data_IF_036389383243
#
_entry.id   IF_036389383243
#
_cell.length_a   1.000
_cell.length_b   1.000
_cell.length_c   1.000
_cell.angle_alpha   90.00
_cell.angle_beta   90.00
_cell.angle_gamma   90.00
#
_symmetry.space_group_name_H-M   'P 1'
#
loop_
_entity.id
_entity.type
_entity.pdbx_description
1 polymer ?
#
# COMPACT_ATOMS: atom_id res chain seq x y z
N UNK A 1 24.63 -6.39 12.24
CA UNK A 1 24.45 -5.38 10.90
C UNK A 1 25.38 -5.71 9.72
N UNK A 2 26.78 -5.87 10.56
CA UNK A 2 27.92 -6.84 9.92
C UNK A 2 27.57 -7.96 8.98
N UNK A 3 27.14 -9.03 9.78
CA UNK A 3 26.77 -10.29 8.85
C UNK A 3 25.92 -10.35 7.95
N UNK A 4 24.62 -9.35 8.28
CA UNK A 4 23.90 -9.32 7.27
C UNK A 4 24.19 -8.45 6.13
N UNK A 5 25.09 -7.79 6.02
CA UNK A 5 25.65 -6.76 5.09
C UNK A 5 26.57 -7.65 4.24
N UNK A 6 27.50 -8.10 4.95
CA UNK A 6 28.24 -9.47 4.18
C UNK A 6 27.37 -10.74 3.57
N UNK A 7 26.31 -11.42 4.21
CA UNK A 7 25.52 -11.81 3.68
C UNK A 7 24.98 -11.83 2.32
N UNK A 8 24.50 -10.40 2.50
CA UNK A 8 23.46 -9.87 1.18
C UNK A 8 24.43 -9.33 0.30
N UNK A 9 25.70 -8.93 0.47
CA UNK A 9 26.62 -8.78 -0.53
C UNK A 9 27.25 -10.66 -1.64
N UNK A 10 27.29 -11.29 -0.59
CA UNK A 10 27.23 -12.32 -0.84
C UNK A 10 26.05 -13.38 -1.47
N UNK A 11 25.03 -13.51 -1.18
CA UNK A 11 24.07 -13.49 -1.92
C UNK A 11 24.00 -12.85 -3.52
N UNK A 12 24.38 -11.30 -3.32
CA UNK A 12 23.73 -10.79 -4.61
C UNK A 12 25.00 -11.04 -5.84
N UNK A 13 26.49 -11.43 -5.32
CA UNK A 13 26.97 -12.13 -6.66
C UNK A 13 26.51 -13.09 -7.66
N UNK A 14 25.15 -13.52 -6.78
CA UNK A 14 24.40 -14.69 -7.61
C UNK A 14 22.74 -14.23 -8.62
N UNK A 15 22.81 -12.62 -8.07
CA UNK A 15 21.94 -11.83 -9.10
C UNK A 15 22.69 -11.40 -10.42
N UNK A 16 22.07 -11.99 -11.33
CA UNK A 16 22.24 -11.52 -12.92
C UNK A 16 20.95 -10.63 -13.37
N UNK A 17 20.77 -10.29 -13.55
CA UNK A 17 19.67 -9.61 -14.24
C UNK A 17 19.50 -9.79 -15.60
N UNK A 18 21.10 -9.80 -16.32
CA UNK A 18 21.11 -9.98 -17.54
C UNK A 18 21.39 -11.30 -18.38
N UNK A 19 21.03 -12.19 -17.42
CA UNK A 19 20.78 -13.98 -17.83
C UNK A 19 20.01 -13.94 -18.64
N UNK A 20 20.04 -14.30 -20.14
CA UNK A 20 18.63 -14.72 -20.88
C UNK A 20 18.12 -15.92 -21.08
N UNK A 21 18.65 -16.65 -19.93
CA UNK A 21 18.37 -18.40 -20.05
C UNK A 21 17.76 -18.16 -18.59
N UNK A 22 16.05 -18.58 -18.60
CA UNK A 22 15.43 -18.40 -17.38
C UNK A 22 15.08 -19.13 -16.14
N UNK A 23 15.76 -20.93 -17.01
CA UNK A 23 16.10 -21.76 -16.16
C UNK A 23 17.23 -21.28 -14.84
N UNK A 24 18.25 -20.77 -15.77
CA UNK A 24 20.02 -20.26 -15.55
C UNK A 24 19.85 -19.22 -14.59
N UNK A 25 18.92 -18.29 -14.50
CA UNK A 25 18.37 -17.23 -13.83
C UNK A 25 17.95 -17.53 -12.08
N UNK A 26 16.90 -18.40 -12.57
CA UNK A 26 15.68 -19.41 -11.65
C UNK A 26 17.06 -20.36 -10.50
N UNK A 27 17.87 -21.03 -11.12
CA UNK A 27 18.95 -21.80 -10.60
C UNK A 27 19.91 -20.26 -9.45
N UNK A 28 20.06 -19.58 -10.34
CA UNK A 28 21.10 -18.47 -9.40
C UNK A 28 20.52 -17.63 -8.70
N UNK A 29 19.22 -17.57 -8.27
CA UNK A 29 18.08 -16.73 -7.67
C UNK A 29 18.04 -17.81 -6.40
N UNK A 30 18.16 -19.05 -6.60
CA UNK A 30 17.75 -20.26 -5.69
C UNK A 30 19.32 -19.78 -4.69
N UNK A 31 20.33 -20.07 -5.42
CA UNK A 31 21.70 -20.07 -4.63
C UNK A 31 21.49 -18.47 -3.62
N UNK A 32 21.08 -17.76 -4.20
CA UNK A 32 21.02 -16.45 -3.84
C UNK A 32 20.54 -16.73 -2.06
N UNK A 33 18.71 -17.11 -2.40
CA UNK A 33 18.15 -17.52 -1.37
C UNK A 33 18.97 -18.05 -0.63
N UNK A 34 19.24 -19.24 -0.91
CA UNK A 34 20.10 -20.61 0.22
C UNK A 34 21.02 -19.93 1.09
N UNK A 35 22.03 -19.11 0.33
CA UNK A 35 23.07 -18.13 1.43
C UNK A 35 22.52 -17.33 2.08
N UNK A 36 21.43 -16.29 2.06
CA UNK A 36 20.44 -16.39 2.86
C UNK A 36 19.93 -16.85 3.92
N UNK A 37 19.62 -17.95 3.61
CA UNK A 37 18.86 -18.69 4.47
C UNK A 37 19.76 -19.62 5.32
N UNK A 38 20.66 -20.35 5.39
CA UNK A 38 21.76 -20.63 5.74
C UNK A 38 23.04 -19.64 6.94
N UNK A 39 23.13 -18.27 6.47
CA UNK A 39 24.19 -17.58 6.99
C UNK A 39 23.15 -16.55 8.09
N UNK A 40 22.27 -16.06 7.46
CA UNK A 40 21.01 -15.07 8.27
C UNK A 40 19.63 -15.83 9.07
N UNK A 41 19.22 -16.56 8.53
CA UNK A 41 17.47 -16.74 9.16
C UNK A 41 17.61 -18.12 10.10
N UNK A 42 18.49 -19.08 9.18
CA UNK A 42 18.66 -20.71 10.18
C UNK A 42 20.16 -20.30 11.25
N UNK A 43 20.43 -18.49 11.40
CA UNK A 43 22.01 -18.55 12.04
C UNK A 43 21.01 -18.68 13.54
N UNK A 44 21.41 -19.56 14.74
CA UNK A 44 21.18 -20.04 15.85
C UNK A 44 21.37 -17.89 17.18
N UNK A 45 22.47 -17.68 16.13
CA UNK A 45 23.26 -16.86 16.64
C UNK A 45 22.53 -15.49 16.45
N UNK A 46 21.97 -15.18 15.39
CA UNK A 46 20.63 -14.30 14.82
C UNK A 46 19.66 -14.21 15.47
N UNK A 47 19.35 -13.48 16.76
CA UNK A 47 18.06 -12.78 17.08
C UNK A 47 17.35 -11.81 16.44
N UNK A 48 16.22 -11.98 15.91
CA UNK A 48 15.55 -10.97 15.57
C UNK A 48 15.11 -9.57 16.70
N UNK A 49 15.50 -8.62 17.17
CA UNK A 49 15.30 -7.76 17.61
C UNK A 49 13.84 -7.16 17.34
N UNK A 50 13.35 -7.24 16.46
CA UNK A 50 12.48 -6.78 15.93
C UNK A 50 11.12 -7.47 15.38
N UNK A 51 9.81 -6.79 15.86
CA UNK A 51 8.57 -7.52 14.84
C UNK A 51 8.61 -6.75 13.84
N UNK A 52 8.58 -6.88 12.71
CA UNK A 52 7.95 -5.87 11.30
C UNK A 52 6.60 -6.71 10.58
N UNK A 53 5.70 -5.75 10.81
CA UNK A 53 4.73 -6.15 10.07
C UNK A 53 4.40 -5.34 8.67
N UNK A 54 4.46 -6.11 7.97
CA UNK A 54 3.98 -5.64 6.42
C UNK A 54 2.42 -5.28 6.30
N UNK A 55 2.11 -4.44 5.50
CA UNK A 55 0.55 -3.83 5.24
C UNK A 55 1.00 -3.08 4.05
N UNK A 56 0.52 -3.82 2.94
CA UNK A 56 -0.06 -3.30 1.59
C UNK A 56 -0.61 -2.24 1.66
N UNK A 57 -0.23 -1.38 0.60
CA UNK A 57 -0.97 0.06 0.26
C UNK A 57 -0.52 -0.14 -1.04
N UNK A 58 -1.80 1.08 -1.63
CA UNK A 58 -1.75 1.84 -3.17
C UNK A 58 -1.31 3.30 -2.70
N UNK A 59 -0.83 4.07 -3.82
CA UNK A 59 -0.70 5.26 -3.67
C UNK A 59 -1.68 5.64 -5.25
N UNK A 60 -2.77 5.92 -5.25
CA UNK A 60 -3.15 6.40 -6.70
C UNK A 60 -3.37 8.06 -6.87
N UNK A 61 -2.61 8.60 -7.87
CA UNK A 61 -3.01 10.35 -7.62
C UNK A 61 -4.46 9.66 -8.69
N UNK A 62 -5.41 11.16 -8.41
CA UNK A 62 -6.45 11.10 -9.57
C UNK A 62 -6.30 11.49 -10.62
N UNK A 63 -5.57 13.02 -10.41
CA UNK A 63 -4.90 13.10 -12.39
C UNK A 63 -3.35 12.96 -11.94
N UNK A 64 -2.21 12.86 -12.79
CA UNK A 64 -0.86 12.79 -12.62
C UNK A 64 -0.46 13.34 -14.47
N UNK A 65 0.00 12.46 -15.08
CA UNK A 65 0.43 12.20 -16.31
C UNK A 65 -0.66 11.04 -17.19
N UNK A 66 -2.05 11.01 -16.36
CA UNK A 66 -3.29 10.79 -16.88
C UNK A 66 -3.93 11.49 -16.27
N UNK A 67 -5.19 11.56 -17.65
CA UNK A 67 -6.61 12.51 -17.45
C UNK A 67 -7.48 11.14 -16.56
N UNK A 68 -8.45 11.89 -16.23
CA UNK A 68 -9.61 11.37 -14.64
C UNK A 68 -10.35 9.92 -15.17
N UNK A 69 -10.12 9.66 -16.26
CA UNK A 69 -10.57 8.76 -17.00
C UNK A 69 -10.00 7.60 -16.29
N UNK A 70 -8.78 7.80 -16.84
CA UNK A 70 -7.93 6.60 -16.75
C UNK A 70 -7.55 6.55 -14.84
N UNK A 71 -7.30 7.52 -14.08
CA UNK A 71 -7.76 7.27 -12.39
C UNK A 71 -8.77 5.72 -12.32
N UNK A 72 -9.87 6.36 -13.08
CA UNK A 72 -11.16 5.49 -12.83
C UNK A 72 -11.07 3.93 -13.04
N UNK A 73 -10.06 3.75 -13.98
CA UNK A 73 -9.83 2.12 -14.31
C UNK A 73 -8.48 1.36 -13.71
N UNK A 74 -8.06 2.65 -13.36
CA UNK A 74 -6.57 2.12 -12.24
C UNK A 74 -7.39 2.13 -10.69
N UNK A 75 -8.56 2.74 -10.45
CA UNK A 75 -9.30 2.01 -9.33
C UNK A 75 -9.50 0.53 -9.33
N UNK A 76 -10.41 0.43 -10.69
CA UNK A 76 -11.33 -0.82 -10.80
C UNK A 76 -9.83 -1.83 -11.04
N UNK A 77 -8.88 -1.63 -11.49
CA UNK A 77 -7.95 -3.01 -11.75
C UNK A 77 -7.11 -2.65 -10.36
N UNK A 78 -6.79 -2.20 -9.81
CA UNK A 78 -5.90 -2.50 -8.32
C UNK A 78 -6.36 -2.93 -7.18
N UNK A 79 -7.87 -2.18 -7.11
CA UNK A 79 -8.80 -2.95 -5.82
C UNK A 79 -9.19 -4.48 -6.36
N UNK A 80 -9.36 -4.54 -7.77
CA UNK A 80 -9.57 -5.80 -8.20
C UNK A 80 -7.95 -7.48 -8.10
N UNK A 81 -7.36 -6.10 -8.35
CA UNK A 81 -6.08 -7.43 -8.01
C UNK A 81 -5.86 -7.61 -6.77
N UNK A 82 -6.17 -6.24 -5.67
CA UNK A 82 -6.25 -6.34 -4.01
C UNK A 82 -7.20 -7.78 -3.55
N UNK A 83 -7.89 -7.82 -4.23
CA UNK A 83 -9.30 -8.59 -3.82
C UNK A 83 -8.94 -10.35 -4.24
N UNK A 84 -8.02 -10.05 -5.51
CA UNK A 84 -7.58 -11.56 -6.05
C UNK A 84 -6.40 -12.00 -5.36
N UNK A 85 -5.47 -11.37 -4.52
CA UNK A 85 -4.60 -11.50 -3.76
C UNK A 85 -5.22 -11.76 -2.57
N UNK A 86 -6.13 -11.31 -1.86
CA UNK A 86 -6.51 -11.24 0.34
C UNK A 86 -7.35 -12.90 -0.06
N UNK A 87 -7.36 -13.45 -1.61
CA UNK A 87 -8.03 -14.37 -1.74
C UNK A 87 -6.94 -15.97 -2.15
N UNK A 88 -5.95 -15.67 -2.33
CA UNK A 88 -4.88 -16.42 -2.34
C UNK A 88 -3.89 -16.18 -1.23
N UNK A 89 -3.98 -15.04 -0.11
CA UNK A 89 -3.19 -15.06 1.29
C UNK A 89 -4.11 -14.88 2.18
N UNK A 90 -4.31 -15.59 2.94
CA UNK A 90 -5.45 -15.57 3.53
C UNK A 90 -4.75 -14.10 5.06
N UNK A 91 -3.41 -13.98 5.46
CA UNK A 91 -2.98 -13.20 6.18
C UNK A 91 -2.67 -11.46 5.27
N UNK A 92 -3.13 -11.60 4.01
CA UNK A 92 -2.63 -10.42 3.42
C UNK A 92 -3.74 -9.44 4.08
N UNK A 93 -3.13 -8.32 5.18
CA UNK A 93 -3.61 -7.25 4.75
C UNK A 93 -3.20 -5.63 3.42
N UNK A 94 -4.67 -5.02 3.20
CA UNK A 94 -4.07 -4.07 2.62
C UNK A 94 -4.62 -2.56 2.89
N UNK A 95 -4.31 -1.60 3.50
CA UNK A 95 -4.46 -0.44 3.46
C UNK A 95 -4.73 0.73 2.75
N UNK A 96 -6.04 1.26 2.60
CA UNK A 96 -6.37 2.45 1.35
C UNK A 96 -6.68 3.50 2.23
N UNK A 97 -6.63 5.19 1.35
CA UNK A 97 -7.05 6.17 1.69
C UNK A 97 -7.98 6.58 0.77
N UNK A 98 -8.46 7.89 0.98
CA UNK A 98 -8.84 8.92 -0.12
C UNK A 98 -10.47 8.17 -0.48
N UNK A 99 -11.48 8.93 0.33
CA UNK A 99 -12.79 8.45 0.13
C UNK A 99 -13.42 9.08 -1.49
N UNK A 100 -12.56 9.75 -1.90
CA UNK A 100 -12.82 10.23 -3.55
C UNK A 100 -12.37 8.52 -4.44
N UNK A 101 -11.82 7.83 -4.14
CA UNK A 101 -11.12 6.96 -4.45
C UNK A 101 -12.75 5.77 -4.32
N UNK A 102 -13.10 5.75 -3.11
CA UNK A 102 -14.03 4.70 -3.30
C UNK A 102 -15.59 5.02 -3.52
N UNK A 103 -15.59 6.36 -3.89
CA UNK A 103 -16.64 6.91 -4.79
C UNK A 103 -16.45 6.53 -5.83
N UNK A 104 -15.96 6.58 -6.76
CA UNK A 104 -15.22 6.36 -7.73
C UNK A 104 -15.68 4.49 -8.06
N UNK A 105 -15.20 3.61 -7.01
CA UNK A 105 -15.32 2.60 -7.05
C UNK A 105 -16.77 2.02 -7.02
N UNK A 106 -17.38 3.00 -5.82
CA UNK A 106 -19.27 2.60 -5.53
C UNK A 106 -19.67 3.01 -7.09
N UNK A 107 -19.73 4.29 -7.85
CA UNK A 107 -20.32 4.19 -8.85
C UNK A 107 -19.84 3.33 -9.96
N UNK A 108 -18.89 3.29 -10.16
CA UNK A 108 -18.38 2.41 -11.72
C UNK A 108 -18.02 0.53 -11.51
N UNK A 109 -17.70 0.37 -10.19
CA UNK A 109 -17.42 -0.98 -9.74
C UNK A 109 -18.25 -0.92 -8.40
N UNK A 110 -19.65 -1.54 -9.04
CA UNK A 110 -20.12 -1.81 -6.99
C UNK A 110 -19.76 -3.01 -6.44
N UNK A 111 -19.59 -4.32 -7.30
CA UNK A 111 -19.31 -5.49 -6.92
C UNK A 111 -18.28 -5.10 -6.04
N UNK A 112 -16.91 -4.49 -6.51
CA UNK A 112 -15.47 -4.51 -5.49
C UNK A 112 -16.16 -3.10 -4.61
N UNK A 113 -16.19 -2.56 -4.92
CA UNK A 113 -17.06 -1.88 -3.12
C UNK A 113 -17.71 -2.47 -2.35
N UNK A 114 -18.56 -3.74 -2.87
CA UNK A 114 -19.31 -4.63 -1.68
C UNK A 114 -18.37 -5.21 -1.22
N UNK A 115 -17.54 -6.20 -2.28
CA UNK A 115 -15.98 -6.66 -1.48
C UNK A 115 -15.29 -6.12 -0.59
N UNK A 116 -14.69 -4.86 -0.85
CA UNK A 116 -14.06 -3.88 -0.51
C UNK A 116 -14.98 -3.36 1.34
N UNK A 117 -15.93 -3.90 1.17
CA UNK A 117 -16.88 -3.38 2.76
C UNK A 117 -16.74 -4.84 3.53
N UNK A 118 -16.76 -5.68 2.70
CA UNK A 118 -16.80 -6.99 3.47
C UNK A 118 -15.26 -7.81 3.53
N UNK A 119 -14.39 -6.59 3.04
CA UNK A 119 -12.93 -6.92 3.69
C UNK A 119 -13.03 -6.05 4.85
N UNK A 120 -13.25 -4.99 5.09
CA UNK A 120 -13.62 -4.13 6.07
C UNK A 120 -14.08 -4.65 7.31
N UNK A 121 -15.16 -4.97 7.47
CA UNK A 121 -15.45 -5.92 8.72
C UNK A 121 -14.81 -7.07 8.81
N UNK A 122 -14.00 -7.88 8.00
CA UNK A 122 -13.38 -8.61 8.37
C UNK A 122 -11.70 -8.60 8.66
N UNK A 123 -11.53 -7.05 9.05
CA UNK A 123 -10.05 -6.80 9.63
C UNK A 123 -8.88 -6.85 8.46
N UNK A 124 -9.51 -7.22 7.29
CA UNK A 124 -8.46 -7.67 5.99
C UNK A 124 -8.02 -6.26 5.46
N UNK A 125 -9.26 -5.11 5.33
CA UNK A 125 -8.95 -3.87 4.45
C UNK A 125 -9.26 -3.21 5.88
N UNK A 126 -8.09 -2.07 5.98
CA UNK A 126 -7.97 -0.42 6.79
C UNK A 126 -8.25 0.78 5.72
N UNK A 127 -10.06 1.30 6.11
CA UNK A 127 -9.78 2.17 5.87
C UNK A 127 -8.75 3.64 6.41
N UNK A 128 -8.25 4.26 6.08
CA UNK A 128 -7.34 5.44 6.36
C UNK A 128 -7.22 6.29 5.63
N UNK A 129 -6.29 7.16 6.67
CA UNK A 129 -6.66 9.13 6.31
C UNK A 129 -7.62 9.95 5.99
N UNK A 130 -8.41 9.83 6.49
CA UNK A 130 -9.80 10.37 6.66
C UNK A 130 -9.78 11.60 6.09
N UNK A 131 -9.24 12.11 4.97
CA UNK A 131 -9.60 12.88 3.80
C UNK A 131 -10.57 12.08 2.51
N UNK A 132 -11.11 13.45 2.03
CA UNK A 132 -11.46 13.17 0.81
C UNK A 132 -10.23 12.57 -0.69
N UNK A 133 -9.23 13.14 -0.55
CA UNK A 133 -8.35 12.97 -1.64
C UNK A 133 -7.17 13.65 -0.98
N UNK A 134 -6.17 12.59 -1.24
CA UNK A 134 -4.36 13.27 -0.58
C UNK A 134 -3.82 14.57 -1.71
N UNK A 135 -4.44 15.51 -0.83
CA UNK A 135 -4.00 17.13 -1.69
C UNK A 135 -2.59 17.09 -1.40
N UNK A 136 -1.89 18.71 -2.16
CA UNK A 136 -0.96 18.85 -2.43
C UNK A 136 -1.05 19.60 -0.77
N UNK A 137 -0.42 19.31 0.07
CA UNK A 137 -0.51 20.17 1.34
C UNK A 137 0.28 21.78 1.25
N UNK A 138 0.90 21.66 0.37
CA UNK A 138 1.56 23.62 0.21
C UNK A 138 0.46 24.38 -0.36
N UNK A 139 -0.47 23.91 -1.33
CA UNK A 139 -0.56 24.77 -1.98
C UNK A 139 -2.39 25.03 -1.37
N UNK A 140 -3.13 23.74 -0.90
CA UNK A 140 -4.47 24.27 -0.53
C UNK A 140 -4.88 25.36 0.92
N UNK A 141 -5.70 25.81 1.17
CA UNK A 141 -6.26 26.60 2.29
C UNK A 141 -6.32 25.65 3.32
N UNK A 142 -6.09 26.39 4.33
CA UNK A 142 -6.60 25.80 5.95
C UNK A 142 -7.76 25.01 5.82
N UNK A 143 -9.13 25.91 5.26
CA UNK A 143 -10.03 25.92 4.75
C UNK A 143 -10.56 24.27 4.10
N UNK A 144 -10.00 24.18 3.26
CA UNK A 144 -9.74 23.02 2.20
C UNK A 144 -8.97 21.72 2.96
N UNK A 145 -8.14 22.03 4.09
CA UNK A 145 -8.16 20.67 4.88
C UNK A 145 -9.15 20.33 5.65
N UNK A 146 -9.99 21.33 6.07
CA UNK A 146 -11.08 20.90 6.87
C UNK A 146 -12.38 20.74 6.10
N UNK A 147 -12.11 20.83 5.31
CA UNK A 147 -13.46 19.62 4.29
C UNK A 147 -13.01 18.54 3.93
N UNK A 148 -11.95 18.39 3.17
CA UNK A 148 -10.99 17.08 3.02
C UNK A 148 -11.30 16.22 4.08
N UNK A 149 -11.29 16.30 5.21
CA UNK A 149 -11.39 15.37 6.43
C UNK A 149 -13.08 15.64 6.97
N UNK A 150 -13.95 16.35 6.87
CA UNK A 150 -14.81 16.71 6.63
C UNK A 150 -15.90 16.03 5.99
N UNK A 151 -15.40 15.76 4.90
CA UNK A 151 -16.18 14.82 3.77
C UNK A 151 -15.73 13.49 3.89
N UNK A 152 -14.22 12.93 3.66
CA UNK A 152 -13.39 11.95 3.87
C UNK A 152 -14.21 11.22 4.77
N UNK A 153 -14.27 12.11 6.10
CA UNK A 153 -14.65 11.20 7.41
C UNK A 153 -16.25 10.65 7.60
N UNK A 154 -16.80 11.61 7.00
CA UNK A 154 -17.99 11.21 6.94
C UNK A 154 -18.56 9.93 5.99
N UNK A 155 -18.26 10.61 4.93
CA UNK A 155 -17.84 8.98 3.55
C UNK A 155 -17.57 7.57 4.32
N UNK A 156 -16.61 7.75 5.12
CA UNK A 156 -16.07 6.26 5.91
C UNK A 156 -17.16 6.33 6.86
N UNK A 157 -17.47 6.85 7.66
CA UNK A 157 -18.82 6.33 8.34
C UNK A 157 -19.40 6.38 7.74
N UNK A 158 -20.58 6.72 7.06
CA UNK A 158 -21.51 6.09 6.28
C UNK A 158 -21.89 5.03 5.48
N UNK A 159 -20.32 4.64 4.95
CA UNK A 159 -19.93 3.57 3.94
C UNK A 159 -19.48 2.49 4.16
N UNK A 160 -18.85 2.97 5.34
CA UNK A 160 -17.53 1.57 5.76
C UNK A 160 -17.93 1.11 7.71
N UNK A 161 -19.00 2.12 8.05
CA UNK A 161 -19.37 2.26 9.43
C UNK A 161 -17.75 2.55 10.45
N UNK A 162 -16.55 3.31 9.73
CA UNK A 162 -15.75 3.50 10.81
C UNK A 162 -15.27 5.06 10.62
N UNK A 163 -14.27 5.24 11.56
CA UNK A 163 -14.39 6.84 11.85
C UNK A 163 -12.52 6.69 11.70
N UNK A 164 -12.15 7.29 10.69
CA UNK A 164 -10.50 7.17 10.34
C UNK A 164 -9.71 8.14 11.66
N UNK A 165 -8.57 7.32 11.78
CA UNK A 165 -7.85 7.90 13.33
C UNK A 165 -6.23 8.48 12.85
N UNK A 166 -6.01 8.32 11.48
CA UNK A 166 -4.65 8.47 11.07
C UNK A 166 -4.88 10.03 9.77
N UNK A 167 -4.32 10.49 9.48
CA UNK A 167 -3.73 11.19 8.46
C UNK A 167 -2.81 10.56 7.58
N UNK A 168 -3.19 10.45 6.27
CA UNK A 168 -2.16 9.55 5.35
C UNK A 168 -1.69 9.88 4.37
N UNK A 169 -0.78 10.45 3.75
CA UNK A 169 -0.51 11.56 2.66
C UNK A 169 1.50 11.01 2.98
N UNK A 170 1.30 9.65 1.82
CA UNK A 170 2.67 9.04 1.67
C UNK A 170 3.59 10.04 0.68
N UNK A 171 2.56 10.71 -0.23
CA UNK A 171 3.57 11.44 -1.47
C UNK A 171 3.01 13.00 -1.76
N UNK A 172 3.56 13.63 -0.54
CA UNK A 172 3.50 15.08 -0.34
C UNK A 172 5.04 15.68 -0.09
N UNK A 173 5.15 16.48 -0.96
CA UNK A 173 6.44 17.61 -1.03
C UNK A 173 6.47 18.58 0.11
N UNK A 174 5.49 18.82 1.24
CA UNK A 174 5.82 19.48 2.28
C UNK A 174 4.78 19.47 2.79
N UNK A 175 4.48 20.39 3.52
CA UNK A 175 3.14 20.45 4.66
C UNK A 175 3.29 21.97 5.02
N UNK A 176 2.07 22.41 4.85
CA UNK A 176 1.69 24.30 4.83
C UNK A 176 1.38 24.12 6.88
N UNK A 177 1.77 25.46 6.75
CA UNK A 177 1.72 26.00 8.41
C UNK A 177 0.08 25.85 8.79
N UNK A 178 -1.18 25.73 8.06
CA UNK A 178 -2.18 25.67 7.99
C UNK A 178 -2.74 24.10 8.31
N UNK A 179 -1.53 22.97 7.68
CA UNK A 179 -2.12 21.52 8.43
C UNK A 179 -2.78 21.64 10.10
N UNK A 180 -3.87 20.97 10.14
CA UNK A 180 -4.03 21.16 11.54
C UNK A 180 -3.21 19.88 12.26
N UNK A 181 -2.52 20.17 13.70
CA UNK A 181 -2.22 19.56 13.90
C UNK A 181 -2.84 18.92 15.86
#
# INVERSE_FOLDING_TARGET
ATLIRESLKEAFQYVDFDEPDFDVLKAKLRMCKKVLYDKVYNNPNYKCMCKLDLIGNSHLDMVYMWAYKEFVRKVGRTHATMHRLMEHYPDFIFSQSQAGMYEEMRVHYPNIFEQVQKRVKEGRWEYIGGMWVEPDCNIISGESFVRQFLHGVRYAEKWFGVTPKTCWLPDVFGNSYCMPQ
#
